data_IF_897379078173
#
_entry.id   IF_897379078173
#
_cell.length_a   1.000
_cell.length_b   1.000
_cell.length_c   1.000
_cell.angle_alpha   90.00
_cell.angle_beta   90.00
_cell.angle_gamma   90.00
#
_symmetry.space_group_name_H-M   'P 1'
#
loop_
_entity.id
_entity.type
_entity.pdbx_description
1 polymer ?
#
# COMPACT_ATOMS: atom_id res chain seq x y z
N UNK A 1 15.10 -6.94 3.67
CA UNK A 1 15.82 -6.50 4.95
C UNK A 1 16.41 -7.05 5.62
N UNK A 2 16.32 -8.40 6.31
CA UNK A 2 17.56 -8.92 7.45
C UNK A 2 18.81 -8.40 6.75
N UNK A 3 19.26 -9.07 5.08
CA UNK A 3 19.97 -8.56 4.57
C UNK A 3 20.83 -7.30 4.05
N UNK A 4 19.42 -6.21 3.79
CA UNK A 4 19.78 -4.90 3.77
C UNK A 4 20.17 -4.41 5.56
N UNK A 5 19.66 -5.10 6.54
CA UNK A 5 19.98 -4.22 7.76
C UNK A 5 21.16 -4.22 8.11
N UNK A 6 21.90 -5.75 7.76
CA UNK A 6 22.87 -6.28 7.85
C UNK A 6 24.12 -5.07 6.93
N UNK A 7 23.93 -5.30 5.67
CA UNK A 7 24.88 -4.92 4.92
C UNK A 7 24.65 -3.03 5.12
N UNK A 8 24.29 -2.67 5.92
CA UNK A 8 24.36 -1.14 6.32
C UNK A 8 24.78 -1.39 7.97
N UNK A 9 25.21 -2.16 8.55
CA UNK A 9 25.69 -2.61 9.97
C UNK A 9 24.91 -2.15 10.83
N UNK A 10 23.72 -3.11 11.16
CA UNK A 10 22.62 -3.01 11.57
C UNK A 10 22.60 -4.85 12.02
N UNK A 11 23.08 -4.95 13.69
CA UNK A 11 22.80 -6.34 13.66
C UNK A 11 21.24 -6.50 14.55
N UNK A 12 20.37 -6.48 13.88
CA UNK A 12 19.04 -6.39 14.25
C UNK A 12 18.22 -7.26 14.21
N UNK A 13 17.82 -8.12 14.95
CA UNK A 13 17.00 -9.69 14.80
C UNK A 13 15.20 -9.02 14.32
N UNK A 14 14.95 -9.88 12.95
CA UNK A 14 13.76 -9.03 12.44
C UNK A 14 12.50 -10.27 13.17
N UNK A 15 11.20 -9.61 13.52
CA UNK A 15 10.16 -10.50 14.20
C UNK A 15 8.89 -10.27 13.06
N UNK A 16 8.22 -11.14 12.76
CA UNK A 16 6.84 -10.96 11.94
C UNK A 16 5.80 -10.90 12.96
N UNK A 17 4.83 -10.44 12.99
CA UNK A 17 3.90 -10.42 13.59
C UNK A 17 2.66 -9.99 12.41
N UNK A 18 1.52 -10.72 12.59
CA UNK A 18 0.68 -10.28 11.69
C UNK A 18 -0.55 -10.14 12.57
N UNK A 19 -1.90 -9.65 11.92
CA UNK A 19 -2.92 -9.25 12.63
C UNK A 19 -4.25 -10.46 12.62
N UNK A 20 -4.27 -10.63 11.55
CA UNK A 20 -4.90 -11.65 11.17
C UNK A 20 -4.85 -13.51 10.67
N UNK A 21 -3.46 -13.85 11.56
CA UNK A 21 -3.10 -14.95 11.14
C UNK A 21 -1.67 -15.22 12.05
N UNK A 22 -1.31 -16.24 12.28
CA UNK A 22 -0.26 -16.49 13.10
C UNK A 22 1.09 -16.35 12.09
N UNK A 23 2.38 -15.59 13.05
CA UNK A 23 2.36 -15.68 14.07
C UNK A 23 1.71 -14.37 14.05
N UNK A 24 1.36 -14.17 15.59
CA UNK A 24 0.46 -12.90 15.80
C UNK A 24 1.59 -11.64 16.41
N UNK A 25 0.55 -10.73 16.14
CA UNK A 25 1.64 -9.26 16.93
C UNK A 25 1.82 -9.81 18.36
N UNK A 26 1.07 -9.91 18.86
CA UNK A 26 1.06 -10.75 20.49
C UNK A 26 2.55 -11.51 20.80
N UNK A 27 2.38 -12.86 19.80
CA UNK A 27 3.18 -13.54 19.35
C UNK A 27 4.94 -13.34 19.46
N UNK A 28 4.89 -12.18 17.88
CA UNK A 28 6.23 -11.23 18.34
C UNK A 28 6.66 -10.62 19.56
N UNK A 29 5.99 -10.31 20.16
CA UNK A 29 5.79 -9.06 21.11
C UNK A 29 6.15 -10.10 22.56
N UNK A 30 5.49 -11.16 22.56
CA UNK A 30 5.80 -12.05 23.62
C UNK A 30 7.71 -12.86 23.69
N UNK A 31 8.05 -13.00 22.07
CA UNK A 31 9.72 -13.26 21.94
C UNK A 31 10.08 -12.41 21.90
N UNK A 32 10.12 -10.93 21.47
CA UNK A 32 10.73 -9.81 21.98
C UNK A 32 11.12 -9.52 23.10
N UNK A 33 10.06 -9.39 24.13
CA UNK A 33 10.33 -9.79 25.65
C UNK A 33 10.83 -10.75 26.43
N UNK A 34 10.84 -12.14 25.36
CA UNK A 34 11.13 -13.16 26.32
C UNK A 34 13.04 -13.19 25.90
N UNK A 35 13.45 -12.49 24.82
CA UNK A 35 14.81 -12.30 24.50
C UNK A 35 15.16 -10.97 24.80
N UNK A 36 15.13 -10.15 25.99
CA UNK A 36 15.00 -9.30 27.18
C UNK A 36 15.26 -7.81 25.96
N UNK A 37 14.42 -7.95 24.75
CA UNK A 37 14.84 -6.67 24.20
C UNK A 37 13.75 -5.52 24.25
N UNK A 38 14.25 -4.13 24.59
CA UNK A 38 13.42 -3.07 25.28
C UNK A 38 12.86 -2.14 24.54
N UNK A 39 13.13 -2.29 23.50
CA UNK A 39 12.05 -1.34 22.19
C UNK A 39 12.24 -1.78 20.97
N UNK A 40 11.61 -1.71 20.55
CA UNK A 40 12.01 -2.35 18.92
C UNK A 40 11.09 -1.09 17.45
N UNK A 41 11.28 -1.19 16.48
CA UNK A 41 10.86 -0.27 15.32
C UNK A 41 10.03 -1.29 14.54
N UNK A 42 8.62 -0.75 14.80
CA UNK A 42 7.77 -1.38 14.07
C UNK A 42 7.06 -0.91 12.66
N UNK A 43 7.65 -2.07 11.47
CA UNK A 43 7.70 -1.57 9.96
C UNK A 43 5.79 -1.94 9.85
N UNK A 44 5.18 -1.23 9.43
CA UNK A 44 4.15 -1.83 9.29
C UNK A 44 3.84 -1.67 7.38
N UNK A 45 3.47 -2.72 7.11
CA UNK A 45 3.40 -2.97 5.28
C UNK A 45 2.01 -2.35 4.32
N UNK A 46 1.81 -1.26 5.19
CA UNK A 46 0.49 -0.73 4.74
C UNK A 46 1.12 1.01 4.41
N UNK A 47 1.51 1.14 2.98
CA UNK A 47 1.61 2.37 2.72
C UNK A 47 0.65 3.74 2.78
N UNK A 48 -0.32 3.62 2.75
CA UNK A 48 -1.84 4.20 2.50
C UNK A 48 -2.69 4.76 3.79
N UNK A 49 -2.79 5.56 4.15
CA UNK A 49 -3.93 5.95 5.25
C UNK A 49 -5.55 5.34 5.32
N UNK A 50 -5.59 4.35 5.72
CA UNK A 50 -7.22 4.32 6.46
C UNK A 50 -7.64 3.78 7.78
N UNK A 51 -8.69 3.55 8.10
CA UNK A 51 -8.88 2.72 9.64
C UNK A 51 -7.75 1.65 9.26
N UNK A 52 -8.35 0.85 8.50
CA UNK A 52 -7.97 -0.72 8.20
C UNK A 52 -6.54 -1.50 7.80
N UNK A 53 -5.54 -0.20 7.21
CA UNK A 53 -4.72 0.26 6.50
C UNK A 53 -3.59 0.69 7.64
N UNK A 54 -4.08 1.81 8.19
CA UNK A 54 -3.61 2.58 9.31
C UNK A 54 -3.21 2.54 10.64
N UNK A 55 -5.09 3.17 11.10
CA UNK A 55 -5.35 3.18 12.57
C UNK A 55 -5.53 1.89 13.81
N UNK A 56 -6.06 0.89 12.75
CA UNK A 56 -6.16 -0.25 13.47
C UNK A 56 -5.31 -1.41 13.73
N UNK A 57 -4.23 -0.81 12.93
CA UNK A 57 -2.70 -1.44 13.78
C UNK A 57 -2.12 -0.32 14.69
N UNK A 58 -2.24 0.38 14.79
CA UNK A 58 -2.16 1.24 15.93
C UNK A 58 -3.04 0.45 17.19
N UNK A 59 -4.15 0.12 17.05
CA UNK A 59 -5.04 0.06 17.89
C UNK A 59 -4.36 -1.77 18.40
N UNK A 60 -4.42 -2.21 17.11
CA UNK A 60 -3.97 -4.15 17.54
C UNK A 60 -2.65 -3.91 17.98
N UNK A 61 -1.75 -2.95 17.84
CA UNK A 61 -0.12 -3.54 18.42
C UNK A 61 -0.49 -2.64 20.26
N UNK A 62 -1.89 -1.77 20.01
CA UNK A 62 -1.74 -1.51 21.83
C UNK A 62 -2.20 -2.37 22.70
N UNK A 63 -3.40 -3.61 21.80
CA UNK A 63 -4.14 -4.58 22.79
C UNK A 63 -3.03 -5.46 22.66
N UNK A 64 -2.44 -5.57 22.11
CA UNK A 64 -1.17 -6.68 21.72
C UNK A 64 -0.15 -6.04 23.17
N UNK A 65 -0.06 -5.34 23.52
CA UNK A 65 0.84 -4.65 24.04
C UNK A 65 0.34 -4.98 25.54
N UNK A 66 -0.70 -4.59 25.90
CA UNK A 66 -1.55 -5.30 27.07
C UNK A 66 -1.46 -6.87 27.87
N UNK A 67 -1.01 -7.88 26.42
CA UNK A 67 -1.41 -8.68 26.78
C UNK A 67 0.67 -9.52 27.46
N UNK A 68 1.53 -8.33 27.28
CA UNK A 68 2.57 -8.88 27.57
C UNK A 68 3.41 -8.05 29.18
N UNK A 69 3.53 -8.48 29.69
CA UNK A 69 4.24 -8.26 30.72
C UNK A 69 5.36 -7.26 30.63
N UNK A 70 5.57 -6.14 30.72
CA UNK A 70 6.51 -4.81 30.57
C UNK A 70 7.08 -5.18 29.01
N UNK A 71 6.01 -4.70 28.22
CA UNK A 71 6.23 -4.81 26.62
C UNK A 71 7.26 -4.13 26.35
N UNK A 72 8.09 -4.18 25.18
CA UNK A 72 8.74 -3.12 24.66
C UNK A 72 8.58 -2.02 24.19
N UNK A 73 9.31 -0.85 24.46
CA UNK A 73 8.82 0.11 23.44
C UNK A 73 8.50 -0.22 22.59
N UNK A 74 7.40 0.36 21.39
CA UNK A 74 7.30 0.32 20.27
C UNK A 74 7.38 1.92 19.45
N UNK A 75 8.30 1.79 18.39
CA UNK A 75 8.13 3.28 17.96
C UNK A 75 7.70 2.59 16.16
N UNK A 76 7.00 3.53 15.74
CA UNK A 76 6.28 2.89 14.35
C UNK A 76 6.97 3.78 13.10
N UNK A 77 7.36 2.78 12.09
CA UNK A 77 7.96 4.01 10.62
C UNK A 77 6.68 4.16 10.63
N UNK A 78 6.62 6.21 10.09
CA UNK A 78 5.20 6.71 9.55
C UNK A 78 4.85 6.19 8.37
N UNK A 79 3.38 6.17 7.61
CA UNK A 79 2.82 6.17 6.69
C UNK A 79 3.84 6.76 5.52
N UNK A 80 4.12 5.58 4.61
CA UNK A 80 5.10 5.75 3.43
C UNK A 80 4.57 6.18 1.84
N UNK A 81 3.35 6.35 1.56
CA UNK A 81 3.09 5.97 0.17
C UNK A 81 3.60 7.37 -0.48
N UNK A 82 4.27 8.58 -0.24
CA UNK A 82 4.75 9.04 -0.70
C UNK A 82 6.54 9.82 -0.57
N UNK A 83 6.98 8.35 0.17
CA UNK A 83 8.66 8.56 0.03
C UNK A 83 9.01 8.07 -1.86
N UNK A 84 9.91 8.62 -2.13
CA UNK A 84 10.16 8.68 -3.52
C UNK A 84 10.94 7.30 -3.54
N UNK A 85 11.04 6.85 -3.22
CA UNK A 85 11.91 5.51 -3.76
C UNK A 85 10.80 4.77 -3.58
N UNK A 86 9.64 4.92 -2.86
CA UNK A 86 8.02 3.96 -2.87
C UNK A 86 7.51 4.22 -4.59
N UNK A 87 7.32 5.39 -4.56
CA UNK A 87 6.69 6.01 -5.65
C UNK A 87 7.82 5.69 -7.73
N UNK A 88 9.06 6.51 -6.90
CA UNK A 88 10.04 6.20 -8.13
C UNK A 88 10.17 4.81 -8.08
N UNK A 89 10.02 3.29 -7.80
CA UNK A 89 10.20 2.04 -7.95
C UNK A 89 8.56 1.79 -8.76
N UNK A 90 7.85 1.79 -7.95
CA UNK A 90 6.06 1.95 -9.33
C UNK A 90 6.07 2.31 -10.18
N UNK A 91 6.67 3.78 -10.50
CA UNK A 91 7.08 4.64 -11.95
C UNK A 91 8.04 3.33 -12.77
N UNK A 92 8.79 2.81 -12.20
CA UNK A 92 10.05 2.02 -13.39
C UNK A 92 9.53 1.02 -13.41
N UNK A 93 9.13 0.27 -12.44
CA UNK A 93 7.96 -0.72 -13.03
C UNK A 93 7.08 -1.08 -13.86
N UNK A 94 5.95 0.16 -13.79
CA UNK A 94 5.31 0.76 -15.08
C UNK A 94 6.22 1.18 -16.24
N UNK A 95 6.99 1.40 -16.19
CA UNK A 95 7.84 1.92 -17.03
C UNK A 95 8.57 0.37 -17.97
N UNK A 96 8.78 0.00 -17.32
CA UNK A 96 9.42 -1.30 -17.82
C UNK A 96 8.58 -2.19 -18.34
N UNK A 97 7.22 -2.36 -17.48
CA UNK A 97 5.77 -3.53 -17.45
C UNK A 97 5.44 -2.53 -19.79
N UNK A 98 5.38 -1.44 -19.37
CA UNK A 98 4.64 -0.28 -20.82
C UNK A 98 5.96 -0.93 -21.67
N UNK A 99 7.19 -0.47 -21.94
CA UNK A 99 8.39 -1.24 -22.30
C UNK A 99 8.01 -2.40 -23.04
N UNK A 100 8.18 -3.30 -22.30
CA UNK A 100 8.12 -5.08 -22.54
C UNK A 100 7.07 -5.50 -23.48
N UNK A 101 5.91 -4.26 -23.28
CA UNK A 101 4.80 -4.81 -24.30
C UNK A 101 4.57 -4.18 -25.13
N UNK A 102 5.15 -3.53 -25.63
CA UNK A 102 5.77 -2.16 -26.79
C UNK A 102 4.47 -1.35 -26.70
N UNK A 103 3.88 -0.81 -25.41
CA UNK A 103 2.74 0.27 -25.53
C UNK A 103 3.18 1.22 -25.91
N UNK A 104 2.33 2.57 -25.99
CA UNK A 104 2.72 3.98 -25.89
C UNK A 104 2.35 4.48 -24.77
N UNK A 105 3.57 5.62 -24.97
CA UNK A 105 3.04 6.49 -23.68
C UNK A 105 1.90 6.92 -23.56
N UNK A 106 0.70 7.40 -24.30
CA UNK A 106 -0.57 7.33 -24.12
C UNK A 106 -0.94 6.37 -24.03
N UNK A 107 -0.77 5.51 -23.53
CA UNK A 107 -1.69 4.00 -23.02
C UNK A 107 -2.38 4.84 -21.57
N UNK A 108 -3.79 4.40 -21.71
CA UNK A 108 -4.22 4.88 -20.22
C UNK A 108 -3.57 3.75 -19.24
N UNK A 109 -3.56 4.24 -18.07
CA UNK A 109 -3.05 3.78 -16.51
C UNK A 109 -4.16 3.75 -15.58
N UNK A 110 -4.61 2.80 -15.20
CA UNK A 110 -5.34 2.31 -14.24
C UNK A 110 -4.91 1.93 -13.21
N UNK A 111 -4.79 2.66 -12.17
CA UNK A 111 -3.79 2.40 -10.67
C UNK A 111 -4.98 2.33 -9.65
N UNK A 112 -4.69 0.48 -9.39
CA UNK A 112 -5.70 0.01 -8.27
C UNK A 112 -5.15 -0.15 -7.04
N UNK A 113 -6.39 -0.24 -6.26
CA UNK A 113 -6.16 0.20 -4.94
C UNK A 113 -7.19 -0.82 -4.52
N UNK A 114 -6.98 -1.53 -3.24
CA UNK A 114 -8.33 -2.45 -2.50
C UNK A 114 -9.38 -0.98 -2.19
N UNK A 115 -10.48 -1.59 -2.79
CA UNK A 115 -11.89 -0.27 -2.42
C UNK A 115 -12.49 -0.25 -1.01
N UNK A 116 -12.47 0.94 0.04
CA UNK A 116 -12.93 0.75 0.72
C UNK A 116 -14.52 1.52 1.37
N UNK A 117 -15.37 1.06 1.89
CA UNK A 117 -16.50 1.17 2.53
C UNK A 117 -16.42 2.60 2.22
N UNK A 118 -17.58 3.51 1.65
CA UNK A 118 -17.55 4.77 1.96
C UNK A 118 -17.61 5.46 2.95
N UNK A 119 -18.05 5.32 3.64
CA UNK A 119 -17.75 5.69 5.34
C UNK A 119 -17.04 5.74 6.17
N UNK A 120 -15.97 4.18 5.90
CA UNK A 120 -14.63 4.27 5.76
C UNK A 120 -13.75 5.54 5.48
N UNK A 121 -13.64 5.16 3.84
CA UNK A 121 -13.05 6.34 2.79
C UNK A 121 -13.08 7.84 3.66
N UNK A 122 -14.26 8.47 4.38
CA UNK A 122 -14.75 9.14 3.56
C UNK A 122 -14.16 10.31 5.27
N UNK A 123 -13.54 9.57 6.26
CA UNK A 123 -12.57 9.71 7.70
C UNK A 123 -11.25 9.36 7.09
N UNK A 124 -10.97 9.58 6.45
CA UNK A 124 -9.50 8.96 6.16
C UNK A 124 -8.85 9.97 4.49
N UNK A 125 -7.64 10.33 4.78
CA UNK A 125 -6.91 10.63 3.39
C UNK A 125 -7.08 9.85 2.32
N UNK A 126 -7.28 8.50 2.26
CA UNK A 126 -7.29 7.12 1.54
C UNK A 126 -7.07 7.95 -0.38
N UNK A 127 -8.59 7.95 -0.82
CA UNK A 127 -8.51 8.86 -1.65
C UNK A 127 -7.70 9.72 -2.21
N UNK A 128 -7.45 10.86 -1.80
CA UNK A 128 -6.62 11.99 -1.63
C UNK A 128 -5.11 11.17 -1.67
N UNK A 129 -4.69 10.52 -1.14
CA UNK A 129 -3.35 10.13 -0.93
C UNK A 129 -3.28 9.33 -2.28
N UNK A 130 -3.87 8.23 -2.87
CA UNK A 130 -3.96 7.69 -3.58
C UNK A 130 -4.25 8.30 -5.25
N UNK A 131 -5.09 9.22 -5.40
CA UNK A 131 -4.77 10.21 -6.36
C UNK A 131 -3.77 11.05 -6.95
N UNK A 132 -2.93 11.67 -5.40
CA UNK A 132 -1.94 12.09 -5.60
C UNK A 132 -0.58 10.81 -6.12
N UNK A 133 -0.65 10.49 -5.52
CA UNK A 133 0.57 9.00 -6.36
C UNK A 133 0.23 8.81 -7.48
N UNK A 134 -1.13 8.49 -7.48
CA UNK A 134 -1.13 7.86 -9.28
C UNK A 134 -0.46 9.15 -10.08
N UNK A 135 -0.50 10.46 -9.93
CA UNK A 135 -0.28 11.67 -10.64
C UNK A 135 1.37 11.46 -10.54
N UNK A 136 1.91 11.67 -9.70
CA UNK A 136 3.57 11.72 -9.40
C UNK A 136 4.13 9.85 -10.08
N UNK A 137 3.16 8.92 -10.05
CA UNK A 137 3.59 7.74 -10.54
C UNK A 137 3.57 7.98 -11.82
N UNK A 138 2.75 8.40 -12.66
CA UNK A 138 3.04 8.31 -14.17
C UNK A 138 4.07 9.60 -14.86
N UNK A 139 3.60 11.00 -13.90
CA UNK A 139 4.67 12.07 -14.16
C UNK A 139 6.41 11.47 -14.60
N UNK A 140 6.83 10.67 -13.57
CA UNK A 140 7.93 9.85 -13.21
C UNK A 140 8.21 9.19 -14.11
N UNK A 141 7.18 7.59 -14.72
CA UNK A 141 7.25 7.20 -15.35
C UNK A 141 7.17 7.19 -16.72
N UNK A 142 6.92 8.95 -17.16
CA UNK A 142 6.82 9.61 -18.54
C UNK A 142 5.45 9.31 -18.92
N UNK A 143 4.47 9.13 -18.70
CA UNK A 143 3.10 8.63 -19.02
C UNK A 143 3.02 10.14 -19.75
N UNK A 144 1.60 10.04 -20.72
CA UNK A 144 1.40 10.92 -21.58
C UNK A 144 -0.44 10.74 -21.74
N UNK A 145 -0.92 9.73 -21.69
CA UNK A 145 -1.77 8.95 -21.26
C UNK A 145 -3.07 9.05 -20.43
N UNK A 146 -4.29 9.39 -20.52
CA UNK A 146 -5.27 9.73 -18.70
C UNK A 146 -4.42 8.15 -18.18
N UNK A 147 -4.69 8.94 -16.87
CA UNK A 147 -4.73 7.97 -15.66
C UNK A 147 -6.06 8.12 -14.57
N UNK A 148 -6.09 7.09 -14.08
CA UNK A 148 -7.41 7.27 -12.93
C UNK A 148 -6.75 6.51 -11.85
N UNK A 149 -7.13 6.62 -10.62
CA UNK A 149 -7.45 5.10 -9.63
C UNK A 149 -8.63 4.68 -10.11
N UNK A 150 -8.45 2.99 -9.61
CA UNK A 150 -9.71 2.35 -9.95
C UNK A 150 -9.56 1.55 -8.49
N UNK A 151 -10.73 0.64 -8.32
CA UNK A 151 -10.85 -0.13 -6.82
C UNK A 151 -11.65 -1.58 -7.42
N UNK A 152 -10.24 -2.47 -6.62
CA UNK A 152 -10.72 -4.01 -6.57
C UNK A 152 -11.05 -4.23 -5.36
N UNK A 153 -11.04 -5.76 -4.74
CA UNK A 153 -11.10 -6.34 -3.40
C UNK A 153 -12.24 -6.19 -2.63
N UNK A 154 -13.41 -6.21 -3.18
CA UNK A 154 -14.74 -5.53 -2.41
C UNK A 154 -15.01 -6.98 -1.63
N UNK A 155 -14.78 -6.52 -0.01
CA UNK A 155 -15.61 -8.29 0.89
C UNK A 155 -16.39 -7.60 1.82
N UNK A 156 -17.63 -6.90 1.09
CA UNK A 156 -18.65 -6.64 2.07
C UNK A 156 -19.79 -7.06 1.54
N UNK A 157 -21.00 -6.86 2.43
CA UNK A 157 -22.62 -6.91 1.58
C UNK A 157 -22.82 -6.12 0.29
N UNK A 158 -23.49 -6.42 -0.59
CA UNK A 158 -24.24 -5.83 -1.34
C UNK A 158 -24.90 -4.35 -1.17
N UNK A 159 -24.92 -4.33 -0.03
CA UNK A 159 -25.69 -3.30 0.51
C UNK A 159 -24.78 -2.15 1.00
N UNK A 160 -23.29 -2.23 1.73
CA UNK A 160 -22.61 -1.31 1.74
C UNK A 160 -22.45 -0.58 0.43
N UNK A 161 -22.30 0.72 0.28
CA UNK A 161 -21.44 1.35 -0.47
C UNK A 161 -19.95 1.26 -0.39
N UNK A 162 -19.45 0.92 -1.68
CA UNK A 162 -17.96 0.90 -1.39
C UNK A 162 -17.23 2.29 -2.16
N UNK A 163 -15.99 2.01 -2.35
CA UNK A 163 -15.43 3.05 -3.39
C UNK A 163 -15.14 2.58 -4.70
N UNK A 164 -15.99 3.61 -5.50
CA UNK A 164 -15.78 3.29 -7.08
C UNK A 164 -15.33 4.25 -7.78
N UNK A 165 -14.28 3.55 -9.40
CA UNK A 165 -15.03 2.71 -10.32
C UNK A 165 -14.42 1.56 -9.97
N UNK A 166 -15.62 0.33 -10.09
CA UNK A 166 -14.80 -0.97 -9.81
C UNK A 166 -13.69 -1.00 -11.28
N UNK A 167 -12.52 -2.01 -11.17
CA UNK A 167 -11.77 -2.14 -11.80
C UNK A 167 -12.21 -2.91 -13.76
N UNK A 168 -13.21 -3.63 -13.04
CA UNK A 168 -14.22 -5.01 -13.89
C UNK A 168 -14.92 -4.02 -15.13
N UNK A 169 -15.83 -2.61 -14.23
CA UNK A 169 -16.71 -1.80 -14.61
C UNK A 169 -15.53 -0.61 -15.56
N UNK A 170 -15.01 -0.57 -15.18
CA UNK A 170 -13.99 0.52 -15.79
C UNK A 170 -13.01 0.01 -16.90
N UNK A 171 -12.90 -1.20 -17.07
CA UNK A 171 -12.30 -1.61 -18.44
C UNK A 171 -13.69 -1.83 -19.61
N UNK A 172 -14.56 -2.42 -19.09
CA UNK A 172 -15.91 -2.40 -20.29
C UNK A 172 -16.14 -0.72 -20.40
N UNK A 173 -16.68 0.01 -19.54
CA UNK A 173 -16.57 1.46 -19.85
C UNK A 173 -15.10 1.85 -21.22
N UNK A 174 -13.66 1.79 -20.40
CA UNK A 174 -12.82 2.23 -21.68
C UNK A 174 -13.14 1.39 -22.87
N UNK A 175 -13.33 -0.20 -23.21
CA UNK A 175 -13.55 -0.56 -24.24
C UNK A 175 -14.52 -0.47 -25.16
N UNK A 176 -15.76 0.04 -24.27
CA UNK A 176 -17.07 0.60 -25.06
C UNK A 176 -16.55 2.69 -25.73
N UNK A 177 -15.57 2.69 -25.30
CA UNK A 177 -15.41 4.39 -25.60
C UNK A 177 -13.96 4.00 -27.00
N UNK A 178 -13.74 2.85 -26.86
CA UNK A 178 -13.17 2.77 -27.94
C UNK A 178 -11.69 2.17 -27.86
N UNK A 179 -11.01 2.23 -27.02
CA UNK A 179 -10.18 2.16 -26.30
C UNK A 179 -9.46 0.42 -26.40
N UNK A 180 -8.26 -0.11 -26.60
CA UNK A 180 -8.17 -1.77 -27.45
C UNK A 180 -6.77 -1.85 -26.57
N UNK A 181 -6.19 -1.05 -25.77
CA UNK A 181 -4.95 -1.05 -24.34
C UNK A 181 -5.31 -0.71 -23.74
N UNK A 182 -4.79 -0.71 -22.00
CA UNK A 182 -4.54 -0.56 -20.82
C UNK A 182 -3.88 -1.41 -20.05
N UNK A 183 -3.10 0.15 -19.36
CA UNK A 183 -2.05 -0.54 -18.06
C UNK A 183 -2.57 -0.75 -16.79
N UNK A 184 -2.33 -1.79 -16.37
CA UNK A 184 -3.39 -1.89 -15.08
C UNK A 184 -1.82 -1.89 -13.82
N UNK A 185 -2.07 -0.63 -12.81
CA UNK A 185 -1.04 -0.81 -12.14
C UNK A 185 -1.29 -1.22 -10.46
N UNK A 186 -0.95 -2.05 -9.65
CA UNK A 186 -1.53 -2.27 -8.35
C UNK A 186 -1.13 -1.44 -7.21
N UNK A 187 -0.99 -0.13 -7.86
CA UNK A 187 -0.74 0.89 -6.80
C UNK A 187 -0.88 0.67 -4.81
N UNK A 188 -1.73 0.33 -4.72
CA UNK A 188 -2.48 0.29 -3.43
C UNK A 188 -1.52 -0.62 -2.70
N UNK A 189 -0.69 -1.52 -3.34
CA UNK A 189 -0.21 -2.49 -2.57
C UNK A 189 1.02 -2.89 -3.02
N UNK A 190 2.06 -3.53 -1.80
CA UNK A 190 3.69 -3.19 -1.84
C UNK A 190 3.86 -4.92 -2.60
N UNK A 191 2.89 -5.72 -2.07
CA UNK A 191 3.52 -7.06 -3.10
C UNK A 191 2.09 -7.43 -3.55
N UNK A 192 2.12 -8.94 -4.67
CA UNK A 192 1.53 -9.65 -4.61
C UNK A 192 1.22 -11.08 -3.51
N UNK A 193 -0.27 -11.17 -3.75
CA UNK A 193 -0.65 -11.84 -2.98
C UNK A 193 -2.64 -12.35 -3.26
N UNK A 194 -2.77 -13.63 -3.08
CA UNK A 194 -3.76 -13.96 -3.80
C UNK A 194 -5.09 -13.38 -4.08
N UNK A 195 -5.72 -12.38 -3.28
CA UNK A 195 -6.67 -11.17 -3.91
C UNK A 195 -6.14 -10.31 -5.02
N UNK A 196 -4.72 -9.87 -5.21
CA UNK A 196 -4.25 -9.13 -6.00
C UNK A 196 -4.53 -9.93 -7.10
N UNK A 197 -3.96 -11.12 -7.19
CA UNK A 197 -3.98 -11.89 -8.54
C UNK A 197 -5.03 -12.64 -8.52
N UNK A 198 -5.88 -12.66 -8.07
CA UNK A 198 -7.23 -13.41 -8.35
C UNK A 198 -7.93 -12.29 -9.36
N UNK A 199 -8.04 -10.68 -8.40
CA UNK A 199 -8.83 -9.50 -9.37
C UNK A 199 -8.34 -9.20 -10.06
N UNK A 200 -7.15 -8.88 -10.69
CA UNK A 200 -6.43 -8.44 -11.81
C UNK A 200 -5.93 -9.75 -12.90
N UNK A 201 -5.59 -10.39 -12.15
CA UNK A 201 -5.22 -11.77 -13.31
C UNK A 201 -5.83 -12.71 -14.00
N UNK A 202 -7.18 -12.71 -12.86
CA UNK A 202 -8.35 -13.60 -13.48
C UNK A 202 -9.39 -13.33 -14.11
N UNK A 203 -9.82 -11.81 -12.48
CA UNK A 203 -11.38 -11.39 -12.92
C UNK A 203 -11.01 -10.41 -14.17
N UNK A 204 -10.26 -8.91 -13.96
CA UNK A 204 -10.25 -8.35 -14.61
C UNK A 204 -9.71 -8.33 -16.35
N UNK A 205 -8.61 -9.27 -16.08
CA UNK A 205 -8.17 -10.02 -17.38
C UNK A 205 -9.27 -10.66 -18.01
N UNK A 206 -10.05 -11.94 -17.71
CA UNK A 206 -10.98 -12.43 -18.35
C UNK A 206 -12.19 -11.02 -18.73
N UNK A 207 -12.16 -10.01 -18.08
CA UNK A 207 -13.66 -9.23 -18.34
C UNK A 207 -12.49 -8.16 -19.75
N UNK A 208 -11.19 -7.64 -19.61
CA UNK A 208 -10.62 -7.01 -20.75
C UNK A 208 -10.63 -8.35 -22.35
N UNK A 209 -10.44 -9.61 -22.10
CA UNK A 209 -10.30 -10.42 -23.19
C UNK A 209 -11.78 -10.64 -23.65
N UNK A 210 -12.73 -10.39 -23.10
CA UNK A 210 -14.11 -10.53 -23.48
C UNK A 210 -14.68 -9.08 -24.34
N UNK A 211 -14.32 -8.04 -23.61
CA UNK A 211 -13.85 -6.16 -24.43
C UNK A 211 -13.47 -6.64 -25.63
N UNK A 212 -12.03 -7.22 -25.94
CA UNK A 212 -11.00 -7.39 -27.19
C UNK A 212 -9.94 -6.61 -26.45
N UNK A 213 -9.59 -6.23 -25.51
CA UNK A 213 -9.11 -5.23 -24.79
C UNK A 213 -7.79 -5.87 -24.73
N UNK A 214 -6.38 -5.19 -24.56
CA UNK A 214 -5.12 -5.90 -24.22
C UNK A 214 -4.75 -4.73 -22.79
N UNK A 215 -5.18 -6.06 -22.09
CA UNK A 215 -4.54 -5.72 -20.63
C UNK A 215 -3.11 -6.11 -20.33
N UNK A 216 -2.43 -5.25 -19.45
CA UNK A 216 -0.78 -5.59 -19.04
C UNK A 216 -0.73 -5.02 -17.63
N UNK A 217 -0.92 -5.98 -16.60
CA UNK A 217 -0.63 -5.76 -15.56
C UNK A 217 0.82 -5.76 -15.37
N UNK A 218 1.15 -4.19 -14.72
CA UNK A 218 2.70 -4.35 -13.87
C UNK A 218 2.63 -5.17 -12.32
N UNK A 219 3.91 -5.60 -11.94
CA UNK A 219 4.09 -5.91 -11.08
C UNK A 219 4.02 -5.14 -9.95
N UNK A 220 3.74 -5.51 -8.45
CA UNK A 220 3.41 -4.83 -7.03
C UNK A 220 5.18 -4.40 -6.92
N UNK A 221 5.60 -3.46 -5.63
CA UNK A 221 7.15 -3.09 -6.27
C UNK A 221 7.67 -3.85 -5.28
N UNK A 222 6.84 -5.38 -4.31
CA UNK A 222 7.25 -6.76 -3.63
C UNK A 222 8.92 -6.51 -3.49
N UNK A 223 9.90 -7.00 -3.99
CA UNK A 223 11.27 -7.18 -3.29
C UNK A 223 12.32 -6.53 -4.25
N UNK A 224 11.73 -5.46 -4.32
CA UNK A 224 12.56 -4.84 -5.55
C UNK A 224 13.44 -3.67 -4.64
N UNK A 225 15.26 -3.64 -4.84
CA UNK A 225 16.10 -3.58 -3.99
C UNK A 225 15.57 -2.00 -3.75
N UNK A 226 15.61 -0.87 -4.50
CA UNK A 226 15.31 0.44 -4.10
C UNK A 226 13.58 0.55 -3.03
N UNK A 227 12.91 -0.49 -3.51
CA UNK A 227 11.93 -0.28 -2.31
C UNK A 227 12.38 -1.68 -0.93
N UNK A 228 13.02 -1.87 -0.83
CA UNK A 228 13.59 -3.18 0.43
C UNK A 228 14.73 -1.77 1.15
N UNK A 229 15.76 -0.95 0.22
CA UNK A 229 16.23 -0.62 1.06
C UNK A 229 15.71 1.08 1.82
N UNK A 230 14.47 1.87 1.15
CA UNK A 230 13.85 2.53 1.58
C UNK A 230 13.22 1.94 2.74
N UNK A 231 12.51 0.68 2.98
CA UNK A 231 11.98 0.12 4.04
C UNK A 231 13.07 0.32 4.77
N UNK A 232 14.22 -0.08 5.03
CA UNK A 232 15.32 0.33 6.18
C UNK A 232 15.59 1.82 6.14
N UNK A 233 15.54 2.35 5.62
CA UNK A 233 15.47 3.97 5.36
C UNK A 233 14.44 4.39 6.31
N UNK A 234 13.01 3.75 6.27
CA UNK A 234 12.13 4.17 7.22
C UNK A 234 12.14 3.74 8.95
N UNK A 235 13.30 2.47 8.44
CA UNK A 235 13.34 2.08 10.18
C UNK A 235 14.35 2.77 10.94
N UNK A 236 15.47 3.27 10.00
CA UNK A 236 16.72 4.58 10.46
C UNK A 236 15.94 5.71 11.13
N UNK A 237 15.01 6.32 9.97
CA UNK A 237 14.27 7.32 9.96
C UNK A 237 13.60 6.89 11.60
N UNK A 238 13.00 6.04 12.02
CA UNK A 238 11.93 6.12 13.07
C UNK A 238 13.07 5.69 14.74
N UNK A 239 14.29 5.15 14.29
CA UNK A 239 15.22 5.22 15.10
C UNK A 239 15.88 6.22 15.33
N UNK A 240 15.93 7.35 14.66
CA UNK A 240 16.45 8.32 14.81
C UNK A 240 18.13 8.72 14.72
N UNK A 241 17.98 7.61 13.73
CA UNK A 241 19.58 7.28 12.93
C UNK A 241 20.06 7.92 11.52
N UNK A 242 19.07 8.63 11.27
CA UNK A 242 18.89 9.88 10.30
C UNK A 242 17.54 10.66 10.68
N UNK A 243 18.13 11.91 10.24
CA UNK A 243 17.38 13.25 10.10
C UNK A 243 16.55 13.60 8.69
N UNK A 244 17.15 13.13 7.31
CA UNK A 244 16.31 13.61 6.50
C UNK A 244 14.96 12.46 6.16
N UNK A 245 13.61 13.27 6.25
CA UNK A 245 12.10 12.62 5.62
C UNK A 245 11.72 12.85 4.41
N UNK A 246 12.75 12.19 3.30
CA UNK A 246 12.16 12.44 2.17
C UNK A 246 11.10 12.13 1.78
N UNK A 247 10.37 13.20 0.76
CA UNK A 247 8.68 13.04 0.46
C UNK A 247 8.83 13.71 -0.88
N UNK A 248 7.45 13.49 -1.88
CA UNK A 248 7.12 13.06 -3.20
C UNK A 248 5.48 14.51 -2.62
N UNK A 249 4.90 15.01 -3.50
CA UNK A 249 3.79 16.14 -3.69
C UNK A 249 4.21 16.84 -2.89
N UNK A 250 2.85 17.48 -2.52
CA UNK A 250 2.56 18.66 -1.25
C UNK A 250 2.11 18.45 -0.17
N UNK A 251 1.82 16.67 0.01
CA UNK A 251 1.60 16.40 1.75
C UNK A 251 2.52 16.68 2.62
N UNK A 252 3.53 16.54 2.25
CA UNK A 252 5.12 16.23 2.87
C UNK A 252 5.26 14.58 3.53
N UNK A 253 5.98 14.66 4.54
CA UNK A 253 6.50 13.60 4.97
C UNK A 253 5.48 13.69 5.96
N UNK A 254 4.33 12.10 6.57
CA UNK A 254 3.57 11.87 7.68
C UNK A 254 4.15 11.56 8.93
N UNK A 255 3.63 12.59 9.89
CA UNK A 255 3.65 12.42 11.08
C UNK A 255 3.98 11.18 11.54
N UNK A 256 4.84 11.41 12.73
CA UNK A 256 5.42 10.25 13.23
C UNK A 256 4.01 9.46 14.34
N UNK A 257 3.21 10.40 15.05
CA UNK A 257 2.61 10.62 15.67
C UNK A 257 1.06 11.01 14.95
N UNK A 258 0.22 10.50 15.18
CA UNK A 258 -1.42 10.32 14.67
C UNK A 258 -2.07 11.43 15.09
N UNK A 259 -3.15 12.38 14.93
CA UNK A 259 -4.15 12.68 15.82
C UNK A 259 -5.06 11.72 16.27
N UNK A 260 -5.81 12.24 17.27
CA UNK A 260 -6.89 10.63 18.00
C UNK A 260 -8.07 10.75 17.17
N UNK A 261 -8.50 11.68 16.18
CA UNK A 261 -8.92 11.24 15.69
C UNK A 261 -8.54 11.37 13.90
N UNK A 262 -7.94 10.97 13.63
CA UNK A 262 -7.21 10.27 12.23
C UNK A 262 -7.51 8.68 11.97
N UNK A 263 -7.95 8.92 11.47
CA UNK A 263 -8.38 7.35 10.17
C UNK A 263 -9.66 6.90 11.45
N UNK A 264 -10.39 7.46 12.43
CA UNK A 264 -11.35 6.43 13.17
C UNK A 264 -11.88 5.12 12.08
N UNK A 265 -12.16 4.40 13.25
CA UNK A 265 -13.10 3.18 13.08
C UNK A 265 -14.77 3.92 12.33
N UNK A 266 -14.80 3.21 10.77
CA UNK A 266 -16.10 3.44 10.48
C UNK A 266 -17.47 3.58 11.36
N UNK A 267 -18.35 4.38 11.70
CA UNK A 267 -19.27 3.99 12.04
C UNK A 267 -20.35 3.17 11.25
N UNK A 268 -20.91 2.11 11.95
CA UNK A 268 -21.43 1.25 11.83
C UNK A 268 -23.56 1.97 11.74
N UNK A 269 -23.90 1.54 10.87
CA UNK A 269 -25.15 2.56 10.60
C UNK A 269 -25.65 1.77 12.07
N UNK A 270 -27.04 2.57 12.77
CA UNK A 270 -27.38 1.84 14.09
C UNK A 270 -28.23 0.85 13.89
N UNK A 271 -27.89 -0.19 14.38
CA UNK A 271 -29.21 -1.25 14.63
C UNK A 271 -30.27 -1.04 14.66
#
# INVERSE_FOLDING_TARGET
IEEELSDRGHDLPTFWGNRNWHPFLSDALKALQSEGYKSTVCLVTSAFSSYSGCRQYHEDLAVASLEVPRPPEIQRVRVFWNHPDFLGTAAELLTESRVKANLSKNTPVLHTAHSLPVSMAATSDYEAQLNEAAQIVNELAGMEGPCEVVFQSRSGPPSVPWLEPSIDDRLQELAADGLSEVLVHPLGFIADHMEVLFDLDTQAAAVAEQCGMTMVRTPTVGAHPRFVSMMVDLVEEAAGLRDDRPALGVSGPRPDTCLLDCCPAPSRPGR
#
